data_IF_807756988559
#
_entry.id   IF_807756988559
#
_cell.length_a   1.000
_cell.length_b   1.000
_cell.length_c   1.000
_cell.angle_alpha   90.00
_cell.angle_beta   90.00
_cell.angle_gamma   90.00
#
_symmetry.space_group_name_H-M   'P 1'
#
loop_
_entity.id
_entity.type
_entity.pdbx_description
1 polymer ?
#
# COMPACT_ATOMS: atom_id res chain seq x y z
N UNK A 1 -18.17 -6.97 -2.46
CA UNK A 1 -19.83 -6.84 -3.80
C UNK A 1 -20.13 -5.75 -3.44
N UNK A 2 -21.26 -5.36 -2.70
CA UNK A 2 -22.34 -4.87 -2.27
C UNK A 2 -21.81 -3.33 -3.03
N UNK A 3 -21.09 -3.19 -3.26
CA UNK A 3 -20.71 -1.86 -4.00
C UNK A 3 -20.30 -1.66 -5.60
N UNK A 4 -20.24 -2.50 -5.91
CA UNK A 4 -20.58 -3.08 -7.57
C UNK A 4 -21.49 -2.38 -8.52
N UNK A 5 -22.49 -2.75 -7.55
CA UNK A 5 -24.24 -2.17 -8.39
C UNK A 5 -23.78 -0.63 -8.64
N UNK A 6 -23.19 0.18 -7.60
CA UNK A 6 -22.65 2.09 -7.77
C UNK A 6 -21.63 2.56 -8.32
N UNK A 7 -20.74 1.45 -8.95
CA UNK A 7 -19.83 1.27 -9.37
C UNK A 7 -18.84 2.16 -9.05
N UNK A 8 -18.55 2.05 -7.40
CA UNK A 8 -17.54 2.15 -6.71
C UNK A 8 -16.66 1.48 -6.46
N UNK A 9 -15.08 1.84 -6.74
CA UNK A 9 -14.17 0.84 -6.75
C UNK A 9 -13.77 0.51 -5.42
N UNK A 10 -13.60 -0.23 -4.53
CA UNK A 10 -13.01 -0.81 -3.37
C UNK A 10 -11.38 -1.70 -4.00
N UNK A 11 -10.21 -0.67 -3.09
CA UNK A 11 -8.98 -1.41 -3.60
C UNK A 11 -8.25 -1.46 -2.04
N UNK A 12 -7.45 -2.90 -1.93
CA UNK A 12 -6.72 -2.88 -0.32
C UNK A 12 -5.65 -2.83 -0.96
N UNK A 13 -5.07 -2.10 0.11
CA UNK A 13 -3.37 -1.96 -0.28
C UNK A 13 -3.07 -2.55 0.83
N UNK A 14 -2.29 -3.52 0.94
CA UNK A 14 -1.31 -4.14 1.77
C UNK A 14 0.45 -3.82 1.81
N UNK A 15 0.60 -2.74 2.41
CA UNK A 15 1.93 -2.39 2.33
C UNK A 15 2.75 -3.13 3.64
N UNK A 16 4.02 -4.21 3.35
CA UNK A 16 5.27 -4.03 4.72
C UNK A 16 5.38 -2.78 4.94
N UNK A 17 5.91 -3.40 6.34
CA UNK A 17 6.66 -2.23 6.88
C UNK A 17 7.19 -1.09 6.37
N UNK A 18 6.43 0.23 6.75
CA UNK A 18 6.74 1.07 5.69
C UNK A 18 7.42 2.55 6.49
N UNK A 19 8.62 3.14 5.80
CA UNK A 19 9.21 4.23 6.50
C UNK A 19 8.50 5.58 6.86
N UNK A 20 7.63 5.32 8.04
CA UNK A 20 7.13 6.74 8.20
C UNK A 20 6.99 6.64 9.37
N UNK A 21 6.64 7.61 10.08
CA UNK A 21 6.69 8.84 11.22
C UNK A 21 5.76 7.71 12.12
N UNK A 22 5.09 7.19 11.75
CA UNK A 22 4.16 6.26 12.89
C UNK A 22 5.24 5.35 14.04
N UNK A 23 6.34 4.66 13.67
CA UNK A 23 7.59 4.49 14.10
C UNK A 23 8.10 4.96 14.63
N UNK A 24 8.24 6.15 14.80
CA UNK A 24 8.88 7.05 16.29
C UNK A 24 8.09 7.23 17.67
N UNK A 25 6.64 6.64 17.42
CA UNK A 25 6.40 6.42 18.69
C UNK A 25 6.04 4.88 19.23
N UNK A 26 6.95 3.88 18.20
CA UNK A 26 6.77 2.81 18.64
C UNK A 26 8.30 2.51 19.49
N UNK A 27 8.46 1.81 20.56
CA UNK A 27 9.64 1.18 20.98
C UNK A 27 10.76 0.30 20.06
N UNK A 28 11.59 0.43 20.10
CA UNK A 28 12.69 -1.06 19.06
C UNK A 28 13.61 0.19 18.51
N UNK A 29 14.42 -0.92 17.75
CA UNK A 29 15.18 -0.49 16.88
C UNK A 29 14.94 -1.32 15.90
N UNK A 30 13.85 0.04 15.13
CA UNK A 30 13.28 -0.65 14.09
C UNK A 30 14.25 -0.30 12.51
N UNK A 31 14.01 -1.55 11.45
CA UNK A 31 15.45 -1.17 10.34
C UNK A 31 14.86 -0.69 9.39
N UNK A 32 14.69 0.96 9.35
CA UNK A 32 14.29 1.88 8.86
C UNK A 32 14.59 1.65 7.24
N UNK A 33 15.93 1.24 6.87
CA UNK A 33 16.66 0.86 5.36
C UNK A 33 16.14 -0.32 4.71
N UNK A 34 15.18 -1.15 5.49
CA UNK A 34 14.65 -2.13 4.78
C UNK A 34 13.30 -2.29 4.56
N UNK A 35 12.34 -1.01 5.12
CA UNK A 35 11.27 -0.85 5.11
C UNK A 35 11.04 -0.21 3.85
N UNK A 36 9.39 -0.55 3.32
CA UNK A 36 9.11 -0.20 1.69
C UNK A 36 9.04 1.97 1.73
N UNK A 37 9.22 2.78 0.78
CA UNK A 37 9.01 3.86 0.84
C UNK A 37 8.04 4.48 0.96
N UNK A 38 7.13 5.46 1.68
CA UNK A 38 5.55 5.86 1.35
C UNK A 38 5.87 6.45 0.27
N UNK A 39 6.27 6.85 -0.80
CA UNK A 39 6.30 7.31 -1.67
C UNK A 39 6.07 6.29 -2.89
N UNK A 40 6.68 4.60 -2.48
CA UNK A 40 6.36 3.33 -3.54
C UNK A 40 4.80 3.20 -3.20
N UNK A 41 4.50 3.29 -1.88
CA UNK A 41 3.11 2.71 -1.38
C UNK A 41 2.37 3.65 -2.15
N UNK A 42 2.11 5.34 -2.09
CA UNK A 42 1.39 6.67 -3.05
C UNK A 42 1.72 6.07 -4.65
N UNK A 43 2.94 5.72 -5.23
CA UNK A 43 3.10 5.46 -6.03
C UNK A 43 1.71 4.09 -6.94
N UNK A 44 1.91 3.11 -5.98
CA UNK A 44 0.57 2.07 -6.24
C UNK A 44 -0.54 2.53 -5.62
N UNK A 45 -1.01 3.30 -5.24
CA UNK A 45 -2.04 3.92 -5.11
C UNK A 45 -2.21 4.63 -6.38
N UNK A 46 -1.19 6.01 -6.98
CA UNK A 46 -1.61 6.65 -8.27
C UNK A 46 -1.77 5.42 -9.39
N UNK A 47 -0.90 4.35 -9.34
CA UNK A 47 -1.50 2.95 -10.04
C UNK A 47 -2.69 2.50 -10.16
N UNK A 48 -3.67 2.20 -9.06
CA UNK A 48 -4.25 1.92 -8.85
C UNK A 48 -5.80 2.49 -9.90
N UNK A 49 -5.84 4.24 -8.77
CA UNK A 49 -6.64 5.42 -9.61
C UNK A 49 -6.34 5.22 -11.02
N UNK A 50 -5.38 5.36 -11.88
CA UNK A 50 -4.91 5.19 -13.15
C UNK A 50 -5.70 3.75 -14.06
N UNK A 51 -6.25 3.38 -13.54
CA UNK A 51 -6.80 1.95 -14.27
C UNK A 51 -8.49 2.64 -14.66
N UNK A 52 -8.79 2.31 -15.71
CA UNK A 52 -10.09 2.20 -16.37
C UNK A 52 -11.17 2.27 -15.53
N UNK A 53 -12.11 3.54 -15.27
CA UNK A 53 -13.23 3.17 -14.76
C UNK A 53 -14.19 1.65 -14.09
N UNK A 54 -14.57 1.22 -15.58
CA UNK A 54 -14.55 -0.36 -15.25
C UNK A 54 -13.51 -1.38 -14.69
N UNK A 55 -12.57 -1.01 -15.07
CA UNK A 55 -11.68 -1.99 -14.29
C UNK A 55 -11.45 -2.22 -12.41
N UNK A 56 -11.36 -3.23 -11.76
CA UNK A 56 -11.72 -3.11 -10.95
C UNK A 56 -10.30 -4.06 -10.27
N UNK A 57 -9.14 -3.36 -9.98
CA UNK A 57 -7.80 -3.38 -9.10
C UNK A 57 -8.61 -3.72 -7.76
N UNK A 58 -8.75 -4.97 -7.04
CA UNK A 58 -9.28 -5.45 -5.45
C UNK A 58 -8.30 -5.33 -4.82
N UNK A 59 -6.82 -5.78 -5.06
CA UNK A 59 -5.75 -6.04 -3.81
C UNK A 59 -3.88 -5.55 -4.39
N UNK A 60 -3.88 -5.12 -3.68
CA UNK A 60 -2.34 -4.91 -4.44
C UNK A 60 -1.31 -4.76 -3.01
N UNK A 61 -0.18 -5.74 -3.32
CA UNK A 61 0.46 -6.47 -2.41
C UNK A 61 1.83 -5.52 -2.01
N UNK A 62 2.55 -4.74 -1.37
CA UNK A 62 3.68 -4.47 -1.87
C UNK A 62 4.63 -4.50 -0.45
N UNK A 63 6.22 -5.60 -0.99
CA UNK A 63 7.06 -5.62 0.06
C UNK A 63 8.57 -4.62 -0.35
N UNK A 64 9.55 -4.90 0.59
CA UNK A 64 10.96 -4.42 0.12
C UNK A 64 11.51 -6.29 -0.61
N UNK A 65 11.99 -6.11 -1.29
CA UNK A 65 13.01 -7.29 -2.14
C UNK A 65 13.78 -7.58 -1.20
N UNK A 66 14.52 -7.11 -0.45
CA UNK A 66 15.42 -7.71 0.77
C UNK A 66 14.91 -8.01 1.99
N UNK A 67 13.84 -7.92 1.85
CA UNK A 67 13.17 -8.98 2.97
C UNK A 67 11.81 -8.18 3.75
N UNK A 68 11.02 -8.90 4.09
CA UNK A 68 9.87 -8.54 4.47
C UNK A 68 10.51 -8.22 6.35
N UNK A 69 9.33 -6.96 7.07
CA UNK A 69 9.70 -6.77 8.55
C UNK A 69 8.39 -6.99 8.47
#
# INVERSE_FOLDING_TARGET
EELREHKIRVINIYPAATDTNIWNSVEGDWPRKKMISPNDVASAVAYALSRPADVALENISLSNLTGNL
#
